data_IF_366014362525
#
_entry.id   IF_366014362525
#
_cell.length_a   1.000
_cell.length_b   1.000
_cell.length_c   1.000
_cell.angle_alpha   90.00
_cell.angle_beta   90.00
_cell.angle_gamma   90.00
#
_symmetry.space_group_name_H-M   'P 1'
#
loop_
_entity.id
_entity.type
_entity.pdbx_description
1 polymer ?
#
# COMPACT_ATOMS: atom_id res chain seq x y z
N UNK A 1 2.67 -15.90 -31.63
CA UNK A 1 1.92 -15.80 -29.83
C UNK A 1 3.18 -14.90 -29.53
N UNK A 2 3.36 -13.61 -29.68
CA UNK A 2 4.35 -12.23 -28.92
C UNK A 2 3.31 -11.17 -29.12
N UNK A 3 3.25 -10.40 -27.36
CA UNK A 3 2.96 -8.72 -27.79
C UNK A 3 1.72 -8.95 -26.75
N UNK A 4 1.05 -9.66 -25.39
CA UNK A 4 -0.03 -8.47 -24.89
C UNK A 4 0.72 -8.57 -23.17
N UNK A 5 2.04 -8.77 -22.85
CA UNK A 5 2.51 -8.77 -21.52
C UNK A 5 3.02 -7.64 -21.11
N UNK A 6 3.80 -6.40 -21.97
CA UNK A 6 4.67 -5.15 -21.89
C UNK A 6 3.62 -4.43 -20.91
N UNK A 7 2.78 -4.16 -20.93
CA UNK A 7 1.75 -3.28 -20.22
C UNK A 7 1.55 -3.62 -19.09
N UNK A 8 1.36 -5.01 -18.68
CA UNK A 8 0.99 -5.69 -17.61
C UNK A 8 2.56 -5.49 -16.82
N UNK A 9 3.85 -5.88 -16.58
CA UNK A 9 5.29 -5.89 -16.62
C UNK A 9 5.21 -4.63 -16.36
N UNK A 10 4.93 -3.46 -16.99
CA UNK A 10 5.27 -1.96 -16.03
C UNK A 10 4.39 -2.10 -15.54
N UNK A 11 3.04 -2.54 -15.11
CA UNK A 11 2.64 -1.81 -14.26
C UNK A 11 2.46 -2.37 -12.81
N UNK A 12 2.84 -3.72 -12.84
CA UNK A 12 3.20 -4.54 -11.43
C UNK A 12 5.45 -4.14 -11.30
N UNK A 13 5.70 -3.86 -12.36
CA UNK A 13 7.40 -3.01 -12.00
C UNK A 13 6.91 -1.63 -11.08
N UNK A 14 5.93 -0.94 -11.73
CA UNK A 14 5.34 0.69 -11.52
C UNK A 14 5.23 0.83 -9.31
N UNK A 15 4.06 -0.38 -9.44
CA UNK A 15 3.73 -0.25 -8.52
C UNK A 15 4.62 -1.00 -7.16
N UNK A 16 5.45 -2.06 -7.57
CA UNK A 16 6.66 -2.20 -7.14
C UNK A 16 7.46 -1.66 -6.40
N UNK A 17 7.83 -0.48 -7.24
CA UNK A 17 9.24 0.71 -7.24
C UNK A 17 8.42 1.60 -5.83
N UNK A 18 6.73 2.05 -6.58
CA UNK A 18 5.88 2.87 -5.58
C UNK A 18 6.24 2.30 -4.30
N UNK A 19 5.67 0.91 -3.84
CA UNK A 19 6.21 0.04 -3.16
C UNK A 19 7.64 0.72 -1.97
N UNK A 20 8.63 0.58 -2.69
CA UNK A 20 9.73 0.20 -2.16
C UNK A 20 10.47 2.14 -1.71
N UNK A 21 9.61 2.85 -2.64
CA UNK A 21 9.69 3.97 -2.15
C UNK A 21 9.16 4.91 -0.81
N UNK A 22 7.53 4.14 -0.98
CA UNK A 22 6.75 4.33 0.20
C UNK A 22 7.32 3.81 1.67
N UNK A 23 7.97 2.83 1.54
CA UNK A 23 8.53 2.30 3.09
C UNK A 23 9.41 2.87 3.19
N UNK A 24 10.57 3.20 2.16
CA UNK A 24 12.28 4.37 2.43
C UNK A 24 11.05 5.44 3.14
N UNK A 25 10.62 6.69 3.02
CA UNK A 25 9.66 7.25 3.15
C UNK A 25 9.18 7.29 4.45
N UNK A 26 8.58 6.34 4.72
CA UNK A 26 7.86 6.02 6.02
C UNK A 26 9.32 5.54 7.42
N UNK A 27 10.06 5.24 6.80
CA UNK A 27 11.34 4.81 7.82
C UNK A 27 12.19 5.65 8.20
N UNK A 28 12.27 6.89 7.33
CA UNK A 28 12.90 8.43 7.11
C UNK A 28 12.06 9.32 8.15
N UNK A 29 11.03 9.15 8.14
CA UNK A 29 9.78 9.44 8.99
C UNK A 29 10.14 9.45 10.45
N UNK A 30 10.06 7.75 10.47
CA UNK A 30 10.12 7.18 11.81
C UNK A 30 11.83 7.52 12.49
N UNK A 31 12.59 7.81 11.62
CA UNK A 31 14.10 8.26 11.83
C UNK A 31 14.67 9.66 12.48
N UNK A 32 12.88 10.62 12.12
CA UNK A 32 12.72 11.92 12.38
C UNK A 32 13.39 12.66 11.80
N UNK A 33 14.04 12.02 10.16
CA UNK A 33 14.76 12.87 8.95
C UNK A 33 14.02 13.55 8.04
N UNK A 34 12.83 12.73 7.97
CA UNK A 34 11.68 13.92 7.13
C UNK A 34 10.13 13.68 8.12
N UNK A 35 9.33 14.90 7.69
CA UNK A 35 8.66 15.10 8.49
C UNK A 35 6.80 14.63 7.45
N UNK A 36 6.30 13.94 7.52
CA UNK A 36 5.52 12.95 7.12
C UNK A 36 4.11 13.44 7.29
N UNK A 37 3.91 14.40 8.30
CA UNK A 37 2.81 15.31 8.85
C UNK A 37 2.94 16.45 7.92
N UNK A 38 4.33 17.18 7.64
CA UNK A 38 4.01 18.25 7.03
C UNK A 38 4.48 18.26 5.37
N UNK A 39 4.26 19.33 4.87
CA UNK A 39 4.49 19.39 3.16
C UNK A 39 6.14 20.06 3.15
N UNK A 40 6.50 19.58 2.18
CA UNK A 40 6.36 18.65 1.17
C UNK A 40 6.08 16.90 1.11
N UNK A 41 6.65 16.00 1.68
CA UNK A 41 6.48 14.74 2.00
C UNK A 41 4.95 14.06 2.80
N UNK A 42 4.16 15.38 3.36
CA UNK A 42 2.69 14.72 3.26
C UNK A 42 2.32 14.37 2.22
N UNK A 43 2.30 15.47 1.33
CA UNK A 43 1.36 15.21 0.03
C UNK A 43 1.61 14.27 -1.02
N UNK A 44 3.35 13.79 -1.12
CA UNK A 44 4.24 13.14 -1.71
C UNK A 44 3.24 11.42 -1.08
N UNK A 45 3.34 11.04 0.10
CA UNK A 45 2.93 10.27 1.13
C UNK A 45 1.27 9.65 0.79
N UNK A 46 0.46 11.03 1.16
CA UNK A 46 -0.72 10.93 0.59
C UNK A 46 -1.16 10.68 -0.92
N UNK A 47 -0.17 11.02 -2.07
CA UNK A 47 -0.86 10.95 -3.28
C UNK A 47 -0.13 8.88 -3.88
N UNK A 48 1.05 9.02 -3.01
CA UNK A 48 1.26 7.00 -2.92
C UNK A 48 0.18 6.54 -2.08
N UNK A 49 -0.11 6.49 -1.42
CA UNK A 49 -1.44 5.85 -0.55
C UNK A 49 -2.47 6.12 -1.09
N UNK A 50 -2.86 7.35 -1.75
CA UNK A 50 -3.95 6.93 -2.89
C UNK A 50 -3.75 5.83 -4.34
N UNK A 51 -2.43 6.22 -4.84
CA UNK A 51 -2.62 5.19 -5.57
C UNK A 51 -2.64 3.47 -5.53
N UNK A 52 -1.87 2.93 -4.01
CA UNK A 52 -2.53 1.48 -3.58
C UNK A 52 -3.77 1.22 -3.37
N UNK A 53 -4.48 2.91 -2.34
CA UNK A 53 -5.68 2.51 -2.26
C UNK A 53 -7.04 2.32 -3.60
N UNK A 54 -6.51 2.71 -4.55
CA UNK A 54 -7.26 2.17 -5.68
C UNK A 54 -7.15 1.33 -6.49
N UNK A 55 -5.61 1.21 -6.81
CA UNK A 55 -5.36 -0.07 -7.00
C UNK A 55 -5.65 -1.44 -6.20
N UNK A 56 -5.19 -1.59 -5.03
CA UNK A 56 -5.92 -2.37 -4.02
C UNK A 56 -7.09 -2.96 -4.24
N UNK A 57 -8.06 -2.02 -4.36
CA UNK A 57 -9.86 -1.26 -4.71
C UNK A 57 -9.98 -2.18 -5.94
N UNK A 58 -9.15 -1.74 -6.97
CA UNK A 58 -9.43 -2.29 -8.03
C UNK A 58 -9.16 -3.60 -8.24
N UNK A 59 -8.26 -3.85 -7.90
CA UNK A 59 -8.06 -5.52 -7.76
C UNK A 59 -9.03 -6.74 -6.73
N UNK A 60 -9.39 -6.04 -5.80
CA UNK A 60 -10.52 -6.49 -4.87
C UNK A 60 -11.56 -6.58 -5.57
N UNK A 61 -12.32 -5.50 -6.31
CA UNK A 61 -13.43 -5.76 -6.98
C UNK A 61 -13.68 -6.66 -7.74
N UNK A 62 -12.48 -7.01 -8.89
CA UNK A 62 -12.80 -7.66 -9.93
C UNK A 62 -12.35 -9.60 -9.12
N UNK A 63 -12.18 -9.58 -8.18
CA UNK A 63 -11.79 -10.72 -7.53
C UNK A 63 -13.23 -11.27 -7.26
N UNK A 64 -13.72 -12.59 -7.40
CA UNK A 64 -14.98 -13.34 -7.05
C UNK A 64 -14.59 -13.81 -6.10
N UNK A 65 -13.96 -13.94 -4.65
CA UNK A 65 -13.34 -14.77 -3.77
C UNK A 65 -12.62 -13.16 -3.15
N UNK A 66 -13.72 -12.45 -2.73
CA UNK A 66 -13.11 -11.47 -2.30
C UNK A 66 -12.59 -11.59 -0.26
N UNK A 67 -12.49 -12.41 0.28
CA UNK A 67 -12.48 -13.00 1.50
C UNK A 67 -11.13 -13.31 1.61
N UNK A 68 -11.01 -14.37 0.15
CA UNK A 68 -9.53 -14.99 -0.60
C UNK A 68 -8.45 -14.11 -0.29
N UNK A 69 -8.97 -13.43 -1.40
CA UNK A 69 -7.99 -11.99 -1.67
C UNK A 69 -7.86 -11.28 -0.66
N UNK A 70 -8.58 -10.99 0.42
CA UNK A 70 -7.61 -9.93 1.68
C UNK A 70 -6.82 -10.62 2.00
N UNK A 71 -7.30 -12.36 2.44
CA UNK A 71 -6.17 -13.03 3.09
C UNK A 71 -4.84 -13.46 2.36
N UNK A 72 -5.17 -13.72 0.90
CA UNK A 72 -3.99 -13.57 0.46
C UNK A 72 -3.02 -12.70 -0.38
N UNK A 73 -3.84 -11.04 -0.37
CA UNK A 73 -2.60 -9.95 -0.73
C UNK A 73 -2.93 -9.12 1.22
N UNK A 74 -2.54 -9.69 2.30
CA UNK A 74 -2.63 -8.72 3.86
C UNK A 74 -1.43 -7.64 3.26
N UNK A 75 -0.20 -8.01 2.74
CA UNK A 75 0.69 -6.86 3.07
C UNK A 75 -0.02 -5.86 1.87
N UNK A 76 -0.51 -5.94 0.94
CA UNK A 76 -0.85 -4.54 0.02
C UNK A 76 -2.32 -4.04 1.30
N UNK A 77 -3.02 -4.67 2.19
CA UNK A 77 -4.01 -3.96 2.56
C UNK A 77 -2.74 -3.91 3.66
N UNK A 78 -2.21 -3.89 4.29
CA UNK A 78 -0.89 -3.54 5.38
C UNK A 78 -0.70 -1.95 5.15
N UNK A 79 -0.06 -1.58 3.93
CA UNK A 79 0.50 -0.56 2.80
C UNK A 79 -0.19 0.56 2.76
N UNK A 80 -1.76 0.07 2.97
CA UNK A 80 -3.03 0.68 2.85
C UNK A 80 -3.50 1.48 4.28
N UNK A 81 -3.65 0.40 5.54
CA UNK A 81 -3.54 0.58 6.77
C UNK A 81 -2.92 1.25 7.32
N UNK A 82 -2.95 2.52 8.27
CA UNK A 82 -2.53 2.64 9.29
C UNK A 82 -2.02 1.66 10.04
N UNK A 83 -0.77 1.57 10.86
CA UNK A 83 0.04 0.40 11.79
C UNK A 83 -0.47 0.80 12.84
N UNK A 84 -1.39 2.48 13.28
CA UNK A 84 -2.12 2.30 14.53
C UNK A 84 -3.38 2.22 14.59
N UNK A 85 -4.18 1.62 13.29
CA UNK A 85 -5.57 1.17 13.33
C UNK A 85 -4.91 -0.79 13.65
N UNK A 86 -3.98 -0.96 12.85
CA UNK A 86 -3.77 -2.81 13.28
C UNK A 86 -3.56 -2.44 14.41
N UNK A 87 -2.28 -1.71 15.47
CA UNK A 87 -2.52 -2.23 16.55
C UNK A 87 -3.47 -2.10 17.96
N UNK A 88 -4.62 -1.30 17.31
CA UNK A 88 -6.04 -1.10 18.00
C UNK A 88 -6.66 -2.08 18.16
N UNK A 89 -6.70 -3.05 16.46
CA UNK A 89 -7.42 -4.09 16.68
C UNK A 89 -6.96 -5.12 17.47
N UNK A 90 -5.49 -5.29 17.33
CA UNK A 90 -4.86 -5.99 18.35
C UNK A 90 -4.91 -5.94 19.92
N UNK A 91 -5.48 -4.85 20.29
CA UNK A 91 -5.41 -4.18 21.29
C UNK A 91 -6.94 -4.94 21.88
N UNK A 92 -7.60 -4.95 20.80
CA UNK A 92 -8.90 -4.91 21.43
C UNK A 92 -9.29 -6.62 21.15
N UNK A 93 -8.42 -7.15 20.88
CA UNK A 93 -8.68 -8.68 20.69
C UNK A 93 -8.08 -9.37 22.00
N UNK A 94 -7.84 -8.36 22.65
CA UNK A 94 -7.42 -8.62 24.52
C UNK A 94 -7.83 -8.84 24.92
N UNK A 95 -9.03 -8.15 25.33
CA UNK A 95 -10.28 -7.85 26.37
C UNK A 95 -11.39 -9.20 25.67
#
# INVERSE_FOLDING_TARGET
MKKKWFFADYYDTTIILLALISVILVLLGFAEMIDLDNPPYSIIDLVIWGVFVIDYSWRFFITKRKWRFILENVFDLLAILPLNAIFTVFRLGRI
#
